data_IF_176936336382
#
_entry.id   IF_176936336382
#
_cell.length_a   1.000
_cell.length_b   1.000
_cell.length_c   1.000
_cell.angle_alpha   90.00
_cell.angle_beta   90.00
_cell.angle_gamma   90.00
#
_symmetry.space_group_name_H-M   'P 1'
#
loop_
_entity.id
_entity.type
_entity.pdbx_description
1 polymer ?
#
# COMPACT_ATOMS: atom_id res chain seq x y z
N UNK A 1 21.12 2.71 -23.79
CA UNK A 1 20.29 2.92 -24.11
C UNK A 1 19.83 3.62 -22.78
N UNK A 2 18.78 4.76 -22.95
CA UNK A 2 18.61 5.68 -22.05
C UNK A 2 17.37 4.78 -20.74
N UNK A 3 17.57 5.17 -20.04
CA UNK A 3 16.52 4.00 -18.75
C UNK A 3 15.51 4.80 -19.28
N UNK A 4 14.20 4.45 -19.72
CA UNK A 4 12.89 4.17 -19.64
C UNK A 4 12.59 4.41 -18.36
N UNK A 5 12.68 5.60 -17.50
CA UNK A 5 11.76 6.20 -16.61
C UNK A 5 10.32 5.99 -16.82
N UNK A 6 9.16 5.26 -16.79
CA UNK A 6 8.11 5.37 -16.23
C UNK A 6 7.80 6.25 -15.75
N UNK A 7 7.16 7.18 -16.05
CA UNK A 7 6.26 8.25 -15.54
C UNK A 7 5.09 7.69 -14.71
N UNK A 8 5.33 8.53 -13.06
CA UNK A 8 4.19 7.94 -12.43
C UNK A 8 3.08 8.18 -13.15
N UNK A 9 1.50 6.67 -13.01
CA UNK A 9 0.71 6.86 -13.17
C UNK A 9 -0.50 8.50 -13.26
N UNK A 10 -0.47 9.09 -13.52
CA UNK A 10 -1.55 10.55 -13.10
C UNK A 10 -1.69 9.50 -11.75
N UNK A 11 -2.23 10.97 -10.63
CA UNK A 11 -3.27 10.73 -9.35
C UNK A 11 -4.81 11.41 -9.76
N UNK A 12 -5.05 10.10 -9.46
CA UNK A 12 -6.87 10.38 -9.40
C UNK A 12 -6.93 11.65 -8.47
N UNK A 13 -7.49 12.82 -8.68
CA UNK A 13 -7.67 13.91 -7.59
C UNK A 13 -9.12 13.44 -7.03
N UNK A 14 -8.90 13.13 -6.02
CA UNK A 14 -10.61 13.06 -5.78
C UNK A 14 -10.61 14.46 -4.52
N UNK A 15 -11.11 15.18 -4.81
CA UNK A 15 -11.06 16.48 -4.08
C UNK A 15 -9.97 17.29 -3.94
N UNK A 16 -9.45 17.08 -2.69
CA UNK A 16 -7.57 18.09 -2.41
C UNK A 16 -6.56 16.95 -2.17
N UNK A 17 -6.95 15.56 -2.51
CA UNK A 17 -6.34 14.49 -2.35
C UNK A 17 -6.00 13.98 -3.26
N UNK A 18 -4.93 13.22 -3.54
CA UNK A 18 -4.03 12.56 -4.97
C UNK A 18 -4.38 10.92 -4.18
N UNK A 19 -5.19 10.39 -5.02
CA UNK A 19 -5.17 8.68 -5.27
C UNK A 19 -4.50 7.99 -6.18
N UNK A 20 -3.84 6.82 -5.75
CA UNK A 20 -2.66 6.20 -6.70
C UNK A 20 -3.61 4.93 -6.79
N UNK A 21 -3.50 3.75 -7.73
CA UNK A 21 -3.85 2.71 -7.55
C UNK A 21 -2.90 1.64 -7.13
N UNK A 22 -2.78 1.52 -5.76
CA UNK A 22 -2.26 0.18 -5.64
C UNK A 22 -2.91 -1.12 -5.94
N UNK A 23 -1.31 -1.71 -6.32
CA UNK A 23 -1.47 -2.96 -6.96
C UNK A 23 -1.60 -4.13 -5.40
N UNK A 24 -0.14 -4.31 -4.83
CA UNK A 24 -0.21 -4.86 -3.20
C UNK A 24 0.65 -4.79 -2.13
N UNK A 25 0.02 -5.23 -1.16
CA UNK A 25 0.74 -4.67 0.39
C UNK A 25 2.39 -5.84 -0.07
N UNK A 26 3.40 -4.94 0.08
CA UNK A 26 4.41 -5.78 0.47
C UNK A 26 4.65 -6.13 1.81
N UNK A 27 4.61 -5.37 2.54
CA UNK A 27 4.71 -5.14 3.87
C UNK A 27 4.14 -4.59 4.66
N UNK A 28 3.85 -4.72 6.20
CA UNK A 28 3.24 -3.82 7.67
C UNK A 28 4.70 -4.10 8.58
N UNK A 29 4.08 -2.61 9.15
CA UNK A 29 4.89 -2.55 10.31
C UNK A 29 4.00 -1.11 11.27
N UNK A 30 4.42 -1.55 12.72
CA UNK A 30 3.63 -0.93 13.21
C UNK A 30 4.37 -0.07 14.18
N UNK A 31 3.88 1.60 13.64
CA UNK A 31 5.05 2.62 14.22
C UNK A 31 4.06 3.46 14.99
N UNK A 32 4.91 3.41 16.45
CA UNK A 32 3.83 4.78 17.55
C UNK A 32 2.37 4.19 17.45
N UNK A 33 2.06 2.35 17.64
CA UNK A 33 0.68 2.00 17.51
C UNK A 33 -0.01 2.35 16.64
N UNK A 34 0.68 2.69 15.21
CA UNK A 34 -0.57 3.37 14.35
C UNK A 34 0.09 1.59 13.53
N UNK A 35 -0.91 1.21 12.25
CA UNK A 35 -0.30 0.26 11.52
C UNK A 35 0.24 1.28 10.39
N UNK A 36 1.24 0.93 9.32
CA UNK A 36 1.80 1.21 8.01
C UNK A 36 2.20 0.08 7.37
N UNK A 37 1.24 -0.02 5.91
CA UNK A 37 1.85 -0.95 5.07
C UNK A 37 2.13 -0.65 3.74
N UNK A 38 3.39 -1.12 3.73
CA UNK A 38 4.06 -0.80 2.59
C UNK A 38 3.57 -1.58 0.67
N UNK A 39 3.32 -0.27 0.49
CA UNK A 39 1.89 -0.50 -1.25
C UNK A 39 3.05 -0.50 -2.52
N UNK A 40 3.02 -1.16 -3.13
CA UNK A 40 3.40 -1.30 -3.95
C UNK A 40 2.43 -0.92 -5.08
N UNK A 41 2.70 0.12 -6.04
CA UNK A 41 1.75 1.33 -6.56
C UNK A 41 1.94 0.16 -8.07
N UNK A 42 0.32 0.16 -8.75
CA UNK A 42 0.11 -0.72 -9.58
C UNK A 42 0.96 0.00 -11.14
N UNK A 43 1.54 -0.09 -12.24
CA UNK A 43 2.41 0.46 -13.27
C UNK A 43 3.55 0.75 -12.62
N UNK A 44 4.17 0.72 -11.41
CA UNK A 44 5.37 0.61 -11.05
C UNK A 44 6.08 -1.07 -10.34
N UNK A 45 5.41 -1.97 -10.45
CA UNK A 45 6.23 -3.63 -9.91
C UNK A 45 7.34 -3.19 -10.40
N UNK A 46 8.17 -2.66 -11.60
CA UNK A 46 9.16 -2.97 -11.76
C UNK A 46 10.27 -2.26 -11.48
N UNK A 47 9.37 -1.14 -10.32
CA UNK A 47 10.64 0.12 -9.50
C UNK A 47 10.25 -0.16 -8.11
N UNK A 48 10.55 -1.41 -7.27
CA UNK A 48 10.06 -1.04 -5.95
C UNK A 48 10.56 -0.15 -5.44
N UNK A 49 11.87 0.13 -5.61
CA UNK A 49 12.09 2.05 -5.01
C UNK A 49 10.90 3.28 -5.02
N UNK A 50 9.67 3.09 -5.76
CA UNK A 50 8.31 3.73 -5.90
C UNK A 50 7.41 3.26 -4.46
N UNK A 51 7.59 2.40 -3.80
CA UNK A 51 6.95 1.49 -2.89
C UNK A 51 6.81 2.37 -1.62
N UNK A 52 5.65 2.76 -1.32
CA UNK A 52 5.38 4.09 -0.29
C UNK A 52 4.98 3.21 0.94
N UNK A 53 5.32 4.03 2.44
CA UNK A 53 4.59 3.25 3.21
C UNK A 53 3.33 4.11 3.37
N UNK A 54 2.45 3.86 3.47
CA UNK A 54 1.28 4.20 3.79
C UNK A 54 0.61 3.87 4.96
N UNK A 55 -0.35 5.05 6.03
CA UNK A 55 -1.01 4.67 6.85
C UNK A 55 -2.16 3.93 6.41
N UNK A 56 -2.66 3.09 7.33
CA UNK A 56 -4.33 2.39 7.37
C UNK A 56 -5.18 3.43 6.73
N UNK A 57 -5.31 4.60 7.71
CA UNK A 57 -6.46 5.58 6.97
C UNK A 57 -5.93 5.42 5.27
N UNK A 58 -5.12 6.10 4.43
CA UNK A 58 -5.17 5.95 3.39
C UNK A 58 -5.24 4.58 2.26
N UNK A 59 -5.46 3.38 3.15
CA UNK A 59 -5.89 1.84 2.89
C UNK A 59 -7.47 1.90 2.66
N UNK A 60 -8.02 3.05 3.29
CA UNK A 60 -10.06 2.50 3.32
C UNK A 60 -10.07 2.44 2.22
N UNK A 61 -9.80 2.53 0.97
CA UNK A 61 -10.65 2.60 -0.44
C UNK A 61 -10.13 1.34 -0.90
N UNK A 62 -9.46 0.54 -0.41
CA UNK A 62 -8.86 -0.52 -1.03
C UNK A 62 -9.06 -1.82 -0.20
N UNK A 63 -10.13 -2.15 0.60
CA UNK A 63 -10.27 -2.86 1.36
C UNK A 63 -9.46 -4.98 0.86
N UNK A 64 -10.16 -4.70 -0.68
CA UNK A 64 -9.55 -6.08 -1.01
C UNK A 64 -7.84 -6.48 -1.03
N UNK A 65 -7.18 -5.29 -1.34
CA UNK A 65 -5.77 -5.67 -1.09
C UNK A 65 -4.89 -5.75 0.14
N UNK A 66 -5.82 -5.60 1.29
CA UNK A 66 -5.59 -5.16 2.47
C UNK A 66 -6.22 -6.86 2.45
N UNK A 67 -7.38 -7.24 2.59
CA UNK A 67 -7.76 -8.99 2.96
C UNK A 67 -6.90 -9.65 2.53
N UNK A 68 -6.34 -9.66 0.95
CA UNK A 68 -5.42 -10.30 0.13
C UNK A 68 -4.20 -10.49 0.96
N UNK A 69 -3.77 -9.36 1.39
CA UNK A 69 -2.45 -9.92 2.35
C UNK A 69 -2.64 -10.07 3.42
N UNK A 70 -3.65 -9.96 4.26
CA UNK A 70 -3.72 -10.62 5.41
C UNK A 70 -4.34 -12.32 5.34
N UNK A 71 -5.22 -12.53 4.08
CA UNK A 71 -5.07 -13.89 3.81
C UNK A 71 -3.55 -14.67 3.62
N UNK A 72 -3.04 -14.28 2.60
CA UNK A 72 -1.59 -14.64 2.53
C UNK A 72 -0.69 -14.51 3.83
N UNK A 73 -0.90 -13.66 4.65
CA UNK A 73 0.01 -13.07 5.94
C UNK A 73 -0.61 -13.39 7.09
N UNK A 74 -1.60 -14.66 7.70
CA UNK A 74 -2.47 -14.63 8.84
C UNK A 74 -1.65 -14.11 9.96
N UNK A 75 -0.25 -14.71 9.98
CA UNK A 75 0.38 -13.92 11.42
C UNK A 75 0.89 -12.81 11.31
N UNK A 76 0.52 -12.04 10.82
CA UNK A 76 0.43 -10.19 10.53
C UNK A 76 -0.20 -9.59 11.52
N UNK A 77 0.05 -9.00 12.44
CA UNK A 77 -0.78 -8.67 13.29
C UNK A 77 -1.60 -7.04 12.50
N UNK A 78 -3.20 -8.09 12.45
CA UNK A 78 -4.23 -7.37 11.83
C UNK A 78 -4.61 -5.95 12.36
N UNK A 79 -5.67 -4.79 11.72
CA UNK A 79 -6.36 -4.03 12.39
C UNK A 79 -7.25 -4.33 13.30
N UNK A 80 -7.45 -5.35 13.69
CA UNK A 80 -8.49 -6.43 14.19
C UNK A 80 -7.81 -7.54 15.25
N UNK A 81 -6.22 -7.37 15.34
CA UNK A 81 -5.55 -8.54 16.09
C UNK A 81 -6.09 -7.79 17.44
N UNK A 82 -7.35 -8.21 18.35
CA UNK A 82 -6.70 -8.38 19.69
C UNK A 82 -6.37 -9.34 20.22
N UNK A 83 -5.43 -8.75 20.69
CA UNK A 83 -4.52 -9.75 21.24
C UNK A 83 -5.14 -10.91 22.35
N UNK A 84 -5.07 -11.79 22.00
CA UNK A 84 -5.52 -13.27 23.41
C UNK A 84 -4.29 -13.28 23.45
#
# INVERSE_FOLDING_TARGET
>A
MPKRHQEPPPPINIGEEEEWEASQILDLKLKRGKLWYFVEWKGFSQYPERSTWEPTENLNNCPEIVNSFYSLYPDKPGPNSSRA
#
